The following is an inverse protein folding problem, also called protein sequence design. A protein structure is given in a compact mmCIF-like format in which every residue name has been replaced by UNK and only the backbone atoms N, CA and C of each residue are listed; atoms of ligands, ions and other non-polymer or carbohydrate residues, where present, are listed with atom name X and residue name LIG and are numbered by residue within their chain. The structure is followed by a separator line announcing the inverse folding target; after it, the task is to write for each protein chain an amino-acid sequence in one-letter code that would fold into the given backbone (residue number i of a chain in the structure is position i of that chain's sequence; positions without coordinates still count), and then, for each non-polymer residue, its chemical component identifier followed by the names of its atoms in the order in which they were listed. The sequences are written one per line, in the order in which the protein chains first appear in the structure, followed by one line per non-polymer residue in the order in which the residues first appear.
data_IF_714113743323
#
_entry.id   IF_714113743323
#
_cell.length_a   1.000
_cell.length_b   1.000
_cell.length_c   1.000
_cell.angle_alpha   90.00
_cell.angle_beta   90.00
_cell.angle_gamma   90.00
#
_symmetry.space_group_name_H-M   'P 1'
#
loop_
_entity.id
_entity.type
_entity.pdbx_description
1 polymer ?
#
# COMPACT_ATOMS: atom_id res chain seq x y z
N UNK A 1 -23.45 39.47 -33.35
CA UNK A 1 -22.53 38.30 -33.44
C UNK A 1 -22.01 38.16 -32.58
N UNK A 2 -22.14 36.62 -31.76
CA UNK A 2 -21.58 36.29 -30.52
C UNK A 2 -21.59 34.63 -30.73
N UNK A 3 -20.96 33.92 -31.19
CA UNK A 3 -21.36 32.55 -31.60
C UNK A 3 -21.22 31.58 -30.24
N UNK A 4 -20.30 32.22 -29.38
CA UNK A 4 -19.88 31.18 -28.45
C UNK A 4 -20.02 31.75 -26.93
N UNK A 5 -20.73 33.09 -26.79
CA UNK A 5 -20.77 33.98 -25.76
C UNK A 5 -19.64 33.91 -24.02
N UNK A 6 -18.59 33.35 -24.34
CA UNK A 6 -17.33 33.81 -23.42
C UNK A 6 -17.18 34.48 -22.52
N UNK A 7 -16.55 34.13 -21.28
CA UNK A 7 -16.81 34.82 -20.52
C UNK A 7 -15.27 35.15 -20.02
N UNK A 8 -14.82 35.34 -20.71
CA UNK A 8 -13.39 36.52 -20.68
C UNK A 8 -12.20 35.27 -19.64
N UNK A 9 -12.76 34.13 -18.81
CA UNK A 9 -12.02 33.77 -17.79
C UNK A 9 -11.00 32.60 -18.93
N UNK A 10 -9.68 32.47 -18.51
CA UNK A 10 -8.91 31.56 -18.79
C UNK A 10 -9.31 29.80 -18.76
N UNK A 11 -8.73 29.16 -19.70
CA UNK A 11 -9.43 27.78 -19.82
C UNK A 11 -8.09 26.91 -19.96
N UNK A 12 -7.78 25.77 -19.15
CA UNK A 12 -6.72 24.55 -19.59
C UNK A 12 -6.98 23.96 -20.78
N UNK A 13 -6.04 23.60 -21.50
CA UNK A 13 -5.43 22.70 -22.85
C UNK A 13 -6.20 21.41 -22.41
N UNK A 14 -6.08 20.38 -23.19
CA UNK A 14 -6.34 19.30 -23.14
C UNK A 14 -5.53 18.33 -22.74
N UNK A 15 -3.97 19.08 -22.86
CA UNK A 15 -2.65 19.04 -22.19
C UNK A 15 -2.51 19.11 -20.61
N UNK A 16 -3.40 19.79 -19.97
CA UNK A 16 -3.18 19.99 -18.74
C UNK A 16 -4.73 18.94 -18.34
N UNK A 17 -5.23 18.56 -19.02
CA UNK A 17 -6.57 17.71 -18.23
C UNK A 17 -5.62 16.02 -18.33
N UNK A 18 -5.04 16.18 -19.53
CA UNK A 18 -4.54 14.60 -19.41
C UNK A 18 -3.32 14.40 -18.39
N UNK A 19 -2.48 15.35 -18.20
CA UNK A 19 -1.59 15.06 -17.46
C UNK A 19 -2.04 14.97 -15.56
N UNK A 20 -3.10 15.98 -15.40
CA UNK A 20 -3.49 15.76 -14.12
C UNK A 20 -4.68 14.55 -13.87
N UNK A 21 -5.30 14.33 -15.35
CA UNK A 21 -6.06 13.09 -14.61
C UNK A 21 -4.81 11.73 -14.66
N UNK A 22 -3.86 11.54 -15.31
CA UNK A 22 -2.90 10.54 -15.71
C UNK A 22 -2.43 10.40 -13.81
N UNK A 23 -1.46 11.73 -13.49
CA UNK A 23 -1.14 12.15 -12.42
C UNK A 23 -1.95 11.42 -11.21
N UNK A 24 -3.51 11.62 -11.05
CA UNK A 24 -3.85 11.21 -10.22
C UNK A 24 -4.66 10.19 -10.33
N UNK A 25 -4.42 9.15 -11.01
CA UNK A 25 -4.51 7.69 -11.47
C UNK A 25 -3.65 6.89 -11.34
N UNK A 26 -2.77 7.65 -11.47
CA UNK A 26 -1.04 6.93 -11.55
C UNK A 26 -0.65 6.78 -9.69
N UNK A 27 -1.35 7.77 -8.82
CA UNK A 27 -0.99 8.05 -7.25
C UNK A 27 -2.32 7.09 -6.93
N UNK A 28 -3.87 6.55 -7.38
CA UNK A 28 -4.51 5.92 -6.76
C UNK A 28 -3.70 4.53 -6.99
N UNK A 29 -3.67 4.53 -8.40
CA UNK A 29 -3.16 3.42 -8.19
C UNK A 29 -1.86 2.42 -7.99
N UNK A 30 -1.09 3.59 -7.64
CA UNK A 30 -0.24 2.73 -6.70
C UNK A 30 -0.47 2.46 -5.41
N UNK A 31 -1.26 3.21 -4.76
CA UNK A 31 -2.18 3.00 -3.44
C UNK A 31 -2.99 1.57 -3.62
N UNK A 32 -4.04 1.11 -4.54
CA UNK A 32 -4.06 -0.34 -5.28
C UNK A 32 -3.24 -1.09 -5.34
N UNK A 33 -2.05 -1.29 -5.64
CA UNK A 33 -0.99 -1.50 -6.25
C UNK A 33 -0.30 -2.51 -4.40
N UNK A 34 -0.49 -1.32 -3.54
CA UNK A 34 0.46 -1.73 -2.02
C UNK A 34 -0.88 -2.24 -1.59
N UNK A 35 -2.15 -2.01 -1.60
CA UNK A 35 -3.44 -2.87 -0.95
C UNK A 35 -3.17 -3.89 -1.10
N UNK A 36 -3.10 -4.53 -2.70
CA UNK A 36 -3.57 -5.73 -3.32
C UNK A 36 -2.45 -6.63 -3.08
N UNK A 37 -1.33 -5.85 -2.88
CA UNK A 37 0.09 -6.65 -2.80
C UNK A 37 0.21 -7.14 -1.44
N UNK A 38 0.28 -6.56 -0.27
CA UNK A 38 -0.18 -6.76 1.16
C UNK A 38 -1.56 -7.92 1.48
N UNK A 39 -2.42 -7.60 0.65
CA UNK A 39 -3.49 -8.67 0.87
C UNK A 39 -2.96 -10.07 0.13
N UNK A 40 -2.40 -10.09 -0.58
CA UNK A 40 -1.95 -11.36 -1.50
C UNK A 40 -0.96 -11.89 -0.15
N UNK A 41 0.26 -11.30 0.18
CA UNK A 41 1.56 -11.79 0.76
C UNK A 41 0.85 -12.44 2.27
N UNK A 42 0.07 -11.47 3.00
CA UNK A 42 -0.02 -11.23 4.13
C UNK A 42 -1.90 -12.25 4.50
N UNK A 43 -2.44 -12.87 3.55
CA UNK A 43 -3.97 -13.10 3.21
C UNK A 43 -3.83 -14.56 4.50
N UNK A 44 -3.30 -14.97 5.24
CA UNK A 44 -3.29 -15.86 6.26
C UNK A 44 -3.15 -15.14 7.81
N UNK A 45 -2.96 -13.79 7.77
CA UNK A 45 -3.12 -13.20 9.07
C UNK A 45 -3.90 -11.84 8.94
N UNK A 46 -4.56 -11.66 7.81
CA UNK A 46 -5.66 -10.79 7.13
C UNK A 46 -6.99 -10.62 8.23
N UNK A 47 -7.46 -11.54 8.61
CA UNK A 47 -8.56 -11.79 9.66
C UNK A 47 -7.63 -11.76 11.16
N UNK A 48 -6.45 -11.37 11.48
CA UNK A 48 -6.00 -11.98 12.59
C UNK A 48 -4.44 -12.40 13.03
N UNK A 49 -3.79 -11.87 14.06
CA UNK A 49 -3.10 -13.32 14.03
C UNK A 49 -3.00 -14.25 15.41
N UNK A 50 -2.35 -15.19 15.34
CA UNK A 50 -2.42 -16.61 16.04
C UNK A 50 -2.36 -15.99 17.96
N UNK A 51 -3.02 -15.92 18.77
CA UNK A 51 -3.69 -15.19 19.85
C UNK A 51 -2.47 -16.15 20.73
N UNK A 52 -1.73 -17.39 20.05
CA UNK A 52 -0.34 -18.49 21.20
C UNK A 52 0.86 -17.65 20.32
N UNK A 53 1.14 -16.74 19.67
CA UNK A 53 2.38 -15.91 18.98
C UNK A 53 3.32 -15.94 19.97
N UNK A 54 2.93 -15.36 21.30
CA UNK A 54 4.12 -14.80 22.23
C UNK A 54 5.30 -15.52 22.36
N UNK A 55 5.43 -16.44 22.57
CA UNK A 55 6.93 -17.06 22.56
C UNK A 55 7.87 -16.77 21.41
N UNK A 56 7.48 -16.71 20.56
CA UNK A 56 8.43 -16.30 18.99
C UNK A 56 8.62 -14.84 18.99
N UNK A 57 8.13 -13.66 19.92
CA UNK A 57 8.17 -12.65 20.09
C UNK A 57 9.08 -11.81 21.04
N UNK A 58 9.55 -13.11 22.31
CA UNK A 58 10.37 -13.09 22.68
C UNK A 58 11.92 -12.62 22.32
N UNK A 59 12.40 -11.44 23.25
CA UNK A 59 13.99 -10.96 22.77
C UNK A 59 14.73 -12.15 22.77
N UNK A 60 15.80 -12.78 21.88
CA UNK A 60 16.83 -13.48 22.16
C UNK A 60 16.28 -14.59 22.21
N UNK A 61 15.17 -15.42 22.82
CA UNK A 61 14.41 -16.53 22.31
C UNK A 61 15.18 -17.40 21.43
N UNK A 62 15.29 -16.76 20.09
CA UNK A 62 15.37 -17.71 18.66
C UNK A 62 16.99 -16.83 18.12
N UNK A 63 17.69 -17.64 17.58
CA UNK A 63 18.69 -17.53 16.57
C UNK A 63 18.06 -16.75 15.86
N UNK A 64 17.21 -17.22 14.86
CA UNK A 64 16.78 -16.56 13.87
C UNK A 64 15.25 -16.34 13.90
N UNK A 65 14.99 -14.85 13.36
CA UNK A 65 12.81 -14.54 13.97
C UNK A 65 11.87 -15.63 13.01
N UNK A 66 11.57 -15.40 13.60
CA UNK A 66 10.03 -16.08 12.10
C UNK A 66 10.79 -17.56 12.14
N UNK A 67 11.32 -18.10 13.11
CA UNK A 67 11.91 -19.76 12.80
C UNK A 67 12.28 -20.61 14.44
N UNK A 68 10.75 -21.01 14.51
CA UNK A 68 10.81 -22.14 15.84
C UNK A 68 12.00 -22.73 15.92
N UNK A 69 12.79 -23.66 15.24
CA UNK A 69 13.80 -24.61 14.79
C UNK A 69 15.02 -24.17 15.73
N UNK A 70 15.15 -22.49 15.65
CA UNK A 70 16.29 -22.21 15.96
C UNK A 70 16.39 -21.56 17.72
N UNK A 71 15.35 -22.71 18.28
CA UNK A 71 15.51 -21.74 19.95
C UNK A 71 16.73 -22.22 20.31
N UNK A 72 16.95 -20.63 21.19
CA UNK A 72 18.80 -20.80 21.63
C UNK A 72 18.43 -21.73 23.03
N UNK A 73 19.15 -22.79 22.69
CA UNK A 73 19.89 -23.56 24.33
C UNK A 73 21.04 -22.87 25.07
N UNK A 74 20.15 -22.96 26.15
CA UNK A 74 20.68 -21.94 27.23
C UNK A 74 21.89 -23.23 27.45
N UNK A 75 23.40 -22.46 27.41
CA UNK A 75 24.51 -23.34 27.68
C UNK A 75 24.92 -23.22 29.43
#
# INVERSE_FOLDING_TARGET
INFYKSDGVFRSSPKGWFTFGHASFALLFFFGHIWHGSRTLFRDVFAGIDPDLDAQMEFGAFQKLGDPTTRRQVV
#
